data_IF_135180029604
#
_entry.id   IF_135180029604
#
_cell.length_a   1.000
_cell.length_b   1.000
_cell.length_c   1.000
_cell.angle_alpha   90.00
_cell.angle_beta   90.00
_cell.angle_gamma   90.00
#
_symmetry.space_group_name_H-M   'P 1'
#
loop_
_entity.id
_entity.type
_entity.pdbx_description
1 polymer ?
#
# COMPACT_ATOMS: atom_id res chain seq x y z
N UNK A 1 -5.49 -13.33 -21.65
CA UNK A 1 -5.07 -12.81 -20.84
C UNK A 1 -5.69 -13.17 -19.11
N UNK A 2 -5.24 -13.60 -18.32
CA UNK A 2 -5.79 -14.25 -16.88
C UNK A 2 -6.02 -13.71 -16.07
N UNK A 3 -7.11 -13.22 -15.82
CA UNK A 3 -7.63 -12.15 -14.76
C UNK A 3 -6.78 -12.59 -12.83
N UNK A 4 -6.30 -11.16 -12.32
CA UNK A 4 -5.61 -11.34 -11.52
C UNK A 4 -6.10 -11.04 -10.24
N UNK A 5 -6.62 -11.29 -9.09
CA UNK A 5 -7.17 -10.95 -7.78
C UNK A 5 -6.05 -10.46 -7.24
N UNK A 6 -6.52 -9.01 -6.32
CA UNK A 6 -5.52 -8.70 -5.43
C UNK A 6 -6.12 -8.79 -4.13
N UNK A 7 -5.55 -9.12 -3.00
CA UNK A 7 -6.12 -8.87 -1.74
C UNK A 7 -5.38 -8.08 -1.37
N UNK A 8 -5.61 -6.77 -0.52
CA UNK A 8 -5.42 -5.40 -0.36
C UNK A 8 -5.07 -5.64 1.53
N UNK A 9 -4.05 -4.86 1.80
CA UNK A 9 -3.62 -4.90 2.87
C UNK A 9 -4.86 -3.46 3.28
N UNK A 10 -5.41 -4.13 4.95
CA UNK A 10 -6.41 -2.92 5.14
C UNK A 10 -5.96 -1.51 5.95
N UNK A 11 -6.20 -0.92 6.35
CA UNK A 11 -5.85 0.09 7.58
C UNK A 11 -6.68 -0.24 8.41
N UNK A 12 -5.57 0.35 9.67
CA UNK A 12 -6.11 -0.02 11.09
C UNK A 12 -7.21 0.74 11.17
N UNK A 13 -8.32 0.20 11.73
CA UNK A 13 -9.53 0.78 11.68
C UNK A 13 -10.01 0.54 13.54
N UNK A 14 -10.93 1.22 14.31
CA UNK A 14 -10.62 1.28 15.88
C UNK A 14 -11.53 -0.07 16.25
N UNK A 15 -12.10 -0.62 15.41
CA UNK A 15 -13.10 -1.61 15.61
C UNK A 15 -12.64 -2.82 14.70
N UNK A 16 -11.62 -2.86 14.44
CA UNK A 16 -10.66 -3.78 13.73
C UNK A 16 -9.40 -4.12 14.71
N UNK A 17 -8.86 -3.71 15.61
CA UNK A 17 -7.94 -3.78 16.42
C UNK A 17 -7.51 -5.75 16.83
N UNK A 18 -8.74 -6.30 16.57
CA UNK A 18 -8.37 -7.74 16.43
C UNK A 18 -8.31 -8.60 15.30
N UNK A 19 -8.35 -7.93 14.43
CA UNK A 19 -7.87 -8.19 12.66
C UNK A 19 -6.39 -8.50 12.74
N UNK A 20 -6.24 -9.21 11.74
CA UNK A 20 -4.60 -9.30 10.75
C UNK A 20 -4.78 -8.97 9.63
N UNK A 21 -5.92 -8.51 9.08
CA UNK A 21 -5.72 -7.93 7.83
C UNK A 21 -5.25 -6.71 7.19
N UNK A 22 -4.60 -6.20 8.39
CA UNK A 22 -3.83 -5.28 8.39
C UNK A 22 -1.89 -5.82 8.05
N UNK A 23 -1.63 -6.56 8.87
CA UNK A 23 -0.31 -7.41 9.00
C UNK A 23 0.17 -8.00 7.72
N UNK A 24 1.53 -7.63 7.12
CA UNK A 24 2.15 -8.25 6.27
C UNK A 24 2.31 -9.34 6.18
N UNK A 25 2.72 -10.15 7.53
CA UNK A 25 3.31 -11.69 7.15
C UNK A 25 1.90 -12.54 6.80
N UNK A 26 1.12 -12.28 7.98
CA UNK A 26 -0.38 -12.71 7.82
C UNK A 26 -1.16 -12.86 6.66
N UNK A 27 -0.84 -11.80 5.82
CA UNK A 27 -1.28 -11.57 4.62
C UNK A 27 -0.39 -11.98 3.13
N UNK A 28 0.68 -12.61 4.01
CA UNK A 28 1.26 -13.63 2.61
C UNK A 28 0.94 -14.68 2.69
N UNK A 29 1.20 -14.66 4.21
CA UNK A 29 0.99 -16.49 4.59
C UNK A 29 -0.14 -17.22 3.92
N UNK A 30 -1.29 -16.74 4.28
CA UNK A 30 -2.85 -16.47 3.69
C UNK A 30 -2.82 -16.46 2.13
N UNK A 31 -2.16 -15.81 0.85
CA UNK A 31 -1.76 -15.79 -0.15
C UNK A 31 -1.27 -17.60 -0.21
N UNK A 32 -0.17 -17.14 0.25
CA UNK A 32 0.71 -18.36 -0.50
C UNK A 32 0.02 -19.99 -0.05
N UNK A 33 -0.90 -19.72 1.71
CA UNK A 33 -2.07 -20.82 1.60
C UNK A 33 -3.24 -21.17 0.77
N UNK A 34 -3.52 -20.69 0.09
CA UNK A 34 -4.72 -20.62 -1.16
C UNK A 34 -4.06 -21.18 -2.07
N UNK A 35 -2.55 -20.75 -2.53
CA UNK A 35 -1.63 -21.45 -3.69
C UNK A 35 -3.01 -21.61 -4.97
N UNK A 36 -2.81 -20.57 -5.24
CA UNK A 36 -3.66 -20.06 -6.50
C UNK A 36 -2.61 -19.11 -7.37
N UNK A 37 -2.56 -19.08 -8.49
CA UNK A 37 -2.01 -18.15 -9.33
C UNK A 37 -2.54 -17.41 -9.69
N UNK A 38 -4.31 -17.02 -9.53
CA UNK A 38 -4.61 -15.66 -10.13
C UNK A 38 -4.73 -14.55 -8.74
N UNK A 39 -4.23 -15.09 -7.54
CA UNK A 39 -4.45 -14.56 -6.41
C UNK A 39 -3.24 -13.59 -6.00
N UNK A 40 -3.25 -12.83 -5.42
CA UNK A 40 -1.93 -11.86 -5.40
C UNK A 40 -2.26 -10.83 -4.56
N UNK A 41 -1.35 -10.03 -3.85
CA UNK A 41 -1.15 -9.35 -3.20
C UNK A 41 -1.66 -7.25 -4.12
N UNK A 42 -2.64 -6.70 -3.38
CA UNK A 42 -2.40 -5.42 -3.76
C UNK A 42 -1.69 -4.68 -2.44
N UNK A 43 -0.58 -3.68 -3.01
CA UNK A 43 -0.41 -3.23 -1.78
C UNK A 43 -0.91 -1.46 -1.74
N UNK A 44 -1.86 -1.45 -0.93
CA UNK A 44 -1.81 0.27 -0.59
C UNK A 44 -1.08 0.28 0.65
N UNK A 45 -0.04 1.60 0.01
CA UNK A 45 0.88 2.05 0.76
C UNK A 45 0.13 2.78 1.78
N UNK A 46 -0.56 3.41 1.52
CA UNK A 46 -1.11 4.86 2.19
C UNK A 46 -1.67 3.81 3.40
N UNK A 47 -2.18 2.68 3.66
CA UNK A 47 -2.88 2.33 4.61
C UNK A 47 -1.53 1.80 5.24
N UNK A 48 -0.48 0.85 4.92
CA UNK A 48 0.52 0.59 5.96
C UNK A 48 0.94 1.70 6.35
N UNK A 49 1.02 2.93 6.30
CA UNK A 49 1.60 3.98 7.04
C UNK A 49 0.27 4.65 8.08
N UNK A 50 -0.55 3.26 8.59
CA UNK A 50 -1.64 3.81 9.50
C UNK A 50 -1.53 2.57 10.60
N UNK A 51 -0.26 1.93 9.90
CA UNK A 51 -0.05 0.53 10.51
C UNK A 51 1.56 0.90 11.76
N UNK A 52 1.94 0.84 12.91
CA UNK A 52 2.88 1.42 13.58
C UNK A 52 4.13 -0.07 12.96
N UNK A 53 3.57 -0.17 11.62
CA UNK A 53 4.75 -1.54 11.12
C UNK A 53 5.20 -0.59 9.97
N UNK A 54 6.66 -0.84 10.05
CA UNK A 54 7.61 -0.30 9.25
C UNK A 54 7.70 -0.54 7.43
N UNK A 55 7.98 0.37 6.80
CA UNK A 55 7.10 -0.04 5.28
C UNK A 55 8.07 -1.40 4.62
N UNK A 56 9.51 -1.34 5.13
CA UNK A 56 10.51 -2.18 4.42
C UNK A 56 9.62 -3.79 4.71
N UNK A 57 8.88 -4.05 5.99
CA UNK A 57 8.24 -5.09 6.56
C UNK A 57 7.02 -5.21 5.32
N UNK A 58 6.31 -4.57 5.20
CA UNK A 58 5.63 -4.66 4.28
C UNK A 58 6.35 -5.12 2.83
N UNK A 59 7.25 -4.73 2.57
CA UNK A 59 8.23 -4.31 1.07
C UNK A 59 8.38 -6.17 1.14
N UNK A 60 9.55 -6.63 2.02
CA UNK A 60 9.81 -7.74 2.36
C UNK A 60 8.29 -9.09 1.95
N UNK A 61 7.39 -8.67 2.30
CA UNK A 61 6.55 -9.89 2.60
C UNK A 61 5.87 -10.12 1.04
N UNK A 62 5.55 -8.64 0.67
CA UNK A 62 4.79 -8.04 -0.70
C UNK A 62 5.61 -8.12 -2.05
N UNK A 63 6.89 -8.16 -1.97
CA UNK A 63 7.47 -7.89 -2.98
C UNK A 63 7.07 -8.95 -4.57
N UNK A 64 6.97 -10.17 -3.67
CA UNK A 64 7.01 -11.62 -4.65
C UNK A 64 5.66 -11.55 -5.22
N UNK A 65 4.48 -11.26 -4.46
CA UNK A 65 3.52 -11.54 -4.74
C UNK A 65 2.43 -10.13 -5.26
N UNK A 66 3.36 -8.88 -5.69
CA UNK A 66 2.39 -8.19 -6.12
C UNK A 66 1.86 -8.10 -7.69
N UNK A 67 0.37 -7.48 -7.43
CA UNK A 67 -0.35 -7.69 -8.22
C UNK A 67 -1.05 -6.13 -9.15
N UNK A 68 -0.90 -5.44 -7.61
CA UNK A 68 -1.28 -3.99 -7.72
C UNK A 68 -0.44 -3.15 -6.53
N UNK A 69 -0.60 -1.95 -6.86
CA UNK A 69 -0.01 -0.66 -5.65
C UNK A 69 -1.31 0.31 -6.15
N UNK A 70 -1.59 0.53 -4.65
CA UNK A 70 -2.55 1.98 -3.92
C UNK A 70 -2.00 3.04 -3.59
N UNK A 71 -1.54 3.99 -3.99
CA UNK A 71 -1.41 5.16 -3.54
C UNK A 71 -2.26 6.42 -3.12
N UNK A 72 -2.11 6.76 -1.90
CA UNK A 72 -2.29 8.15 -1.11
C UNK A 72 -1.51 8.01 0.32
N UNK A 73 -1.38 9.33 0.68
CA UNK A 73 -0.84 9.87 2.00
C UNK A 73 -1.64 9.77 3.63
N UNK A 74 -1.05 9.20 4.19
CA UNK A 74 -1.88 9.21 5.65
C UNK A 74 -0.71 10.11 6.70
N UNK A 75 -1.73 10.69 7.71
CA UNK A 75 -0.44 11.02 8.59
C UNK A 75 -0.17 10.20 9.81
N UNK A 76 -0.59 8.71 9.61
CA UNK A 76 -0.22 7.85 10.29
C UNK A 76 -0.64 7.86 11.97
N UNK A 77 -0.11 7.03 13.35
CA UNK A 77 0.00 7.56 14.32
C UNK A 77 -1.38 6.39 14.58
N UNK A 78 -0.83 4.96 15.23
CA UNK A 78 -2.06 3.75 15.88
C UNK A 78 -3.08 3.98 16.82
N UNK A 79 -3.17 5.21 16.81
CA UNK A 79 -4.60 5.77 17.68
C UNK A 79 -5.38 6.84 17.19
N UNK A 80 -5.40 7.28 16.20
CA UNK A 80 -5.52 8.44 15.69
C UNK A 80 -6.51 8.55 13.82
N UNK A 81 -7.36 7.49 13.87
CA UNK A 81 -8.56 8.29 13.12
C UNK A 81 -8.95 8.14 11.62
N UNK A 82 -8.19 8.36 10.46
CA UNK A 82 -9.03 7.73 9.95
C UNK A 82 -8.12 7.68 7.98
N UNK A 83 -8.28 6.17 7.77
CA UNK A 83 -7.43 6.36 6.08
C UNK A 83 -7.89 7.54 5.59
N UNK A 84 -7.53 8.73 5.57
CA UNK A 84 -7.61 10.03 5.32
C UNK A 84 -7.40 10.16 3.77
N UNK A 85 -6.77 9.51 2.78
CA UNK A 85 -6.76 9.55 1.84
C UNK A 85 -5.91 10.94 1.15
N UNK A 86 -5.01 11.24 1.95
CA UNK A 86 -4.40 12.77 1.63
C UNK A 86 -3.59 12.22 -0.08
N UNK A 87 -3.04 13.70 -0.38
CA UNK A 87 -2.40 13.51 -1.56
C UNK A 87 -1.13 13.07 -1.04
N UNK A 88 -0.75 12.25 -1.98
CA UNK A 88 0.68 12.06 -1.82
C UNK A 88 1.81 12.88 -1.71
N UNK A 89 2.49 13.31 -0.60
CA UNK A 89 3.52 13.91 -0.08
C UNK A 89 3.16 15.15 0.72
N UNK A 90 1.45 15.37 0.75
CA UNK A 90 1.11 15.79 2.16
C UNK A 90 0.61 15.25 3.75
N UNK A 91 1.27 13.79 3.45
CA UNK A 91 1.28 13.65 4.69
C UNK A 91 2.63 13.02 5.48
N UNK A 92 2.63 11.38 5.90
CA UNK A 92 3.97 11.25 6.50
C UNK A 92 4.73 9.80 6.04
N UNK A 93 3.74 9.35 4.94
CA UNK A 93 3.98 8.46 4.40
C UNK A 93 5.42 8.68 3.58
N UNK A 94 6.25 7.60 4.09
CA UNK A 94 7.71 7.88 3.50
C UNK A 94 7.88 7.29 1.79
N UNK A 95 7.62 7.92 1.60
CA UNK A 95 7.21 8.39 0.03
C UNK A 95 9.66 7.43 -0.95
N UNK A 96 10.04 8.63 -0.61
CA UNK A 96 11.19 8.37 -0.87
C UNK A 96 11.85 6.92 -0.71
N UNK A 97 11.80 6.38 0.70
CA UNK A 97 12.17 4.77 1.20
C UNK A 97 11.30 4.38 0.06
N UNK A 98 10.17 4.59 -0.15
CA UNK A 98 9.19 3.58 -1.42
C UNK A 98 9.83 3.42 -2.56
N UNK A 99 10.00 4.19 -3.21
CA UNK A 99 10.04 4.19 -4.56
C UNK A 99 11.71 3.58 -4.41
N UNK A 100 12.84 3.96 -2.96
CA UNK A 100 14.05 2.81 -3.28
C UNK A 100 13.77 1.39 -2.97
N UNK A 101 13.15 1.25 -2.13
CA UNK A 101 12.47 -0.28 -1.89
C UNK A 101 12.13 -0.64 -3.76
N UNK A 102 11.14 -0.03 -4.29
CA UNK A 102 10.40 -0.26 -5.51
C UNK A 102 11.81 -0.37 -6.61
N UNK A 103 12.64 0.32 -6.64
CA UNK A 103 13.72 -0.14 -7.80
C UNK A 103 14.34 -0.98 -7.95
N UNK A 104 14.34 -1.57 -6.50
CA UNK A 104 15.16 -2.77 -6.05
C UNK A 104 14.44 -4.08 -6.83
N UNK A 105 13.05 -3.97 -7.67
CA UNK A 105 12.54 -5.03 -8.56
C UNK A 105 11.86 -4.48 -9.40
N UNK A 106 11.77 -5.36 -10.07
CA UNK A 106 10.92 -4.96 -11.48
C UNK A 106 9.62 -5.37 -11.71
N UNK A 107 8.76 -4.30 -10.70
CA UNK A 107 7.60 -3.85 -10.79
C UNK A 107 7.18 -3.14 -12.09
N UNK A 108 6.04 -3.74 -12.96
CA UNK A 108 6.24 -3.86 -14.43
C UNK A 108 4.59 -3.13 -14.83
N UNK A 109 3.45 -2.80 -13.56
CA UNK A 109 2.55 -2.89 -13.10
C UNK A 109 2.54 -1.30 -12.63
N UNK A 110 1.33 -0.92 -13.27
CA UNK A 110 -0.15 0.32 -12.54
C UNK A 110 0.50 0.46 -11.10
N UNK A 111 1.03 1.74 -10.64
CA UNK A 111 0.57 2.39 -9.48
C UNK A 111 -0.60 3.10 -9.95
N UNK A 112 -1.64 2.84 -8.97
CA UNK A 112 -3.23 3.60 -8.57
C UNK A 112 -3.06 4.50 -7.72
N UNK A 113 -3.54 5.94 -8.36
CA UNK A 113 -3.89 6.76 -6.66
C UNK A 113 -5.34 7.13 -6.52
N UNK A 114 -5.62 6.47 -5.37
CA UNK A 114 -6.82 6.46 -4.63
C UNK A 114 -7.56 7.66 -3.96
N UNK A 115 -7.65 8.27 -4.83
CA UNK A 115 -8.21 10.21 -4.29
C UNK A 115 -9.19 10.49 -4.87
N UNK A 116 -10.05 11.15 -3.65
CA UNK A 116 -11.24 11.33 -3.82
C UNK A 116 -11.76 13.15 -4.63
N UNK A 117 -10.83 13.39 -4.98
CA UNK A 117 -10.55 15.37 -5.70
C UNK A 117 -9.83 14.94 -6.83
N UNK A 118 -10.11 15.76 -7.68
CA UNK A 118 -8.93 16.68 -9.03
C UNK A 118 -8.00 17.00 -8.15
N UNK A 119 -8.21 17.79 -7.21
CA UNK A 119 -6.86 18.78 -6.23
C UNK A 119 -5.78 17.59 -5.97
N UNK A 120 -6.14 16.94 -5.40
CA UNK A 120 -5.25 15.96 -4.82
C UNK A 120 -4.95 15.12 -5.89
N UNK A 121 -5.43 14.88 -7.10
CA UNK A 121 -4.64 13.91 -7.79
C UNK A 121 -3.64 14.72 -8.65
N UNK A 122 -3.91 15.93 -8.89
CA UNK A 122 -2.54 17.40 -9.49
C UNK A 122 -1.81 17.14 -8.89
N UNK A 123 -1.86 17.08 -7.56
CA UNK A 123 -0.53 17.67 -6.68
C UNK A 123 -0.36 16.52 -6.06
N UNK A 124 -0.80 15.23 -6.49
CA UNK A 124 -0.21 13.78 -6.24
C UNK A 124 1.05 13.32 -7.63
N UNK A 125 0.44 13.86 -8.44
CA UNK A 125 1.33 13.79 -10.08
C UNK A 125 2.57 14.48 -9.73
N UNK A 126 2.14 16.12 -9.45
CA UNK A 126 3.37 16.99 -9.49
C UNK A 126 4.04 16.41 -8.51
N UNK A 127 3.90 15.69 -6.95
CA UNK A 127 4.87 15.23 -6.27
C UNK A 127 5.65 13.92 -6.91
N UNK A 128 4.76 13.05 -7.56
CA UNK A 128 5.41 11.39 -8.12
C UNK A 128 6.03 11.81 -9.01
N UNK A 129 6.06 13.14 -9.63
CA UNK A 129 7.02 12.87 -10.92
C UNK A 129 8.52 13.24 -10.42
N UNK A 130 9.24 13.35 -9.51
CA UNK A 130 9.97 13.34 -8.65
C UNK A 130 11.22 11.91 -8.85
N UNK A 131 10.28 10.89 -8.70
CA UNK A 131 10.38 9.31 -8.75
C UNK A 131 10.32 8.67 -9.98
N UNK A 132 9.53 8.95 -10.77
CA UNK A 132 9.24 8.40 -12.38
C UNK A 132 10.32 9.47 -13.09
#
# INVERSE_FOLDING_TARGET
KKIQLGYENFPIVPWQLFDESFKPKEIQEFVERINNNALGITWDVGHSNTTNIPMEEFFKHFKNHLVNIHLHDNKGGGEGWLDQHLAVGEGTTPWEKFFDLMSTIDYQKALILELNSKKKIISSIDYLQRFL
#
